data_IF_835255047856
#
_entry.id   IF_835255047856
#
_cell.length_a   1.000
_cell.length_b   1.000
_cell.length_c   1.000
_cell.angle_alpha   90.00
_cell.angle_beta   90.00
_cell.angle_gamma   90.00
#
_symmetry.space_group_name_H-M   'P 1'
#
loop_
_entity.id
_entity.type
_entity.pdbx_description
1 polymer ?
#
# COMPACT_ATOMS: atom_id res chain seq x y z
N UNK A 1 -11.57 -37.18 81.07
CA UNK A 1 -11.32 -35.78 80.85
C UNK A 1 -11.44 -34.85 80.16
N UNK A 2 -12.56 -34.18 80.01
CA UNK A 2 -12.25 -32.69 80.18
C UNK A 2 -12.66 -31.84 80.97
N UNK A 3 -11.98 -30.59 81.19
CA UNK A 3 -12.66 -30.29 82.62
C UNK A 3 -13.79 -29.15 82.81
N UNK A 4 -14.47 -29.39 84.05
CA UNK A 4 -15.93 -28.74 84.21
C UNK A 4 -15.46 -27.17 84.92
N UNK A 5 -16.59 -26.48 85.45
CA UNK A 5 -17.61 -26.25 85.36
C UNK A 5 -17.75 -24.93 86.28
N UNK A 6 -19.19 -24.67 86.22
CA UNK A 6 -19.49 -23.17 87.22
C UNK A 6 -19.24 -21.94 86.47
N UNK A 7 -20.86 -20.92 86.91
CA UNK A 7 -21.66 -21.05 87.78
C UNK A 7 -22.88 -20.04 87.61
N UNK A 8 -24.35 -20.79 88.03
CA UNK A 8 -25.03 -20.26 88.80
C UNK A 8 -25.95 -18.97 87.75
N UNK A 9 -27.51 -18.72 87.38
CA UNK A 9 -28.28 -18.13 87.34
C UNK A 9 -28.91 -17.38 88.49
N UNK A 10 -29.76 -15.76 88.14
CA UNK A 10 -30.80 -15.00 89.51
C UNK A 10 -31.63 -14.46 88.58
N UNK A 11 -33.01 -14.51 88.68
CA UNK A 11 -34.09 -13.85 88.36
C UNK A 11 -34.18 -12.66 89.62
N UNK A 12 -35.06 -11.92 89.85
CA UNK A 12 -36.68 -11.79 89.05
C UNK A 12 -36.98 -10.55 88.24
N UNK A 13 -38.45 -10.30 87.88
CA UNK A 13 -39.27 -9.53 87.24
C UNK A 13 -39.79 -8.40 88.29
N UNK A 14 -39.90 -7.21 88.02
CA UNK A 14 -40.86 -6.38 88.31
C UNK A 14 -41.90 -5.14 87.39
N UNK A 15 -43.03 -5.08 87.60
CA UNK A 15 -43.97 -4.47 86.85
C UNK A 15 -43.58 -2.72 86.83
N UNK A 16 -43.92 -2.06 85.48
CA UNK A 16 -44.24 -0.24 86.24
C UNK A 16 -44.93 -0.01 84.63
N UNK A 17 -46.21 0.05 84.42
CA UNK A 17 -47.22 1.53 83.36
C UNK A 17 -47.71 1.84 84.36
N UNK A 18 -48.25 3.00 83.73
CA UNK A 18 -47.80 4.15 82.17
C UNK A 18 -47.91 5.23 82.69
N UNK A 19 -48.23 5.84 81.45
CA UNK A 19 -48.49 7.56 81.31
C UNK A 19 -47.43 8.19 80.18
N UNK A 20 -47.67 9.10 79.01
CA UNK A 20 -48.05 10.29 78.80
C UNK A 20 -48.59 9.46 77.24
N UNK A 21 -49.36 10.29 76.50
CA UNK A 21 -49.60 10.08 75.08
C UNK A 21 -48.88 11.22 74.54
N UNK A 22 -48.56 10.95 72.79
CA UNK A 22 -48.55 11.73 72.12
C UNK A 22 -48.13 10.66 70.63
N UNK A 23 -50.04 11.46 69.76
CA UNK A 23 -50.55 10.73 68.89
C UNK A 23 -49.63 11.17 67.55
N UNK A 24 -49.93 9.46 67.07
CA UNK A 24 -49.75 9.68 65.56
C UNK A 24 -50.20 7.72 65.08
N UNK A 25 -51.47 7.83 64.50
CA UNK A 25 -52.39 7.06 64.04
C UNK A 25 -51.36 6.33 62.76
N UNK A 26 -50.92 4.70 62.07
CA UNK A 26 -50.87 4.21 61.12
C UNK A 26 -52.18 3.26 60.56
N UNK A 27 -51.65 3.43 59.32
CA UNK A 27 -52.70 3.19 58.39
C UNK A 27 -52.66 1.56 58.18
N UNK A 28 -53.92 1.08 57.99
CA UNK A 28 -54.31 -0.47 58.07
C UNK A 28 -53.30 -0.83 56.27
N UNK A 29 -52.89 -2.20 56.68
CA UNK A 29 -51.90 -2.76 56.31
C UNK A 29 -52.82 -3.37 54.81
N UNK A 30 -52.68 -3.35 53.38
CA UNK A 30 -53.35 -4.58 52.60
C UNK A 30 -52.66 -5.55 52.34
N UNK A 31 -53.21 -6.68 52.17
CA UNK A 31 -53.03 -8.59 51.54
C UNK A 31 -52.21 -8.38 50.54
N UNK A 32 -51.56 -9.13 50.30
CA UNK A 32 -49.95 -9.77 49.39
C UNK A 32 -50.78 -10.70 48.22
N UNK A 33 -51.01 -10.04 46.87
CA UNK A 33 -51.55 -10.22 45.75
C UNK A 33 -50.06 -11.64 45.22
N UNK A 34 -50.38 -12.93 45.37
CA UNK A 34 -49.83 -14.24 45.00
C UNK A 34 -50.46 -14.23 43.36
N UNK A 35 -49.75 -13.77 42.48
CA UNK A 35 -50.16 -14.08 41.02
C UNK A 35 -49.56 -15.44 40.51
N UNK A 36 -50.76 -16.40 40.65
CA UNK A 36 -50.80 -17.55 39.92
C UNK A 36 -50.57 -17.36 38.69
N UNK A 37 -49.81 -18.32 37.80
CA UNK A 37 -49.52 -18.22 36.66
C UNK A 37 -50.87 -19.29 36.27
N UNK A 38 -52.14 -18.85 35.79
CA UNK A 38 -53.09 -19.74 35.52
C UNK A 38 -52.19 -20.25 33.48
N UNK A 39 -51.91 -21.10 33.11
CA UNK A 39 -51.38 -21.34 31.91
C UNK A 39 -53.10 -21.80 31.11
N UNK A 40 -53.32 -20.15 30.16
CA UNK A 40 -54.18 -20.59 29.37
C UNK A 40 -53.58 -20.68 28.04
N UNK A 41 -54.29 -21.13 26.94
CA UNK A 41 -53.17 -21.38 25.59
C UNK A 41 -53.41 -20.04 24.62
N UNK A 42 -51.96 -19.56 24.39
CA UNK A 42 -51.97 -18.67 23.02
C UNK A 42 -51.02 -19.39 22.21
N UNK A 43 -51.51 -19.89 21.11
CA UNK A 43 -51.04 -20.63 20.07
C UNK A 43 -49.70 -19.92 19.65
N UNK A 44 -48.42 -20.52 19.74
CA UNK A 44 -47.01 -19.74 19.18
C UNK A 44 -47.23 -20.16 17.83
N UNK A 45 -46.97 -19.28 17.31
CA UNK A 45 -46.47 -19.34 15.70
C UNK A 45 -45.94 -21.20 15.50
N UNK A 46 -46.85 -21.42 14.23
CA UNK A 46 -46.43 -22.59 13.92
C UNK A 46 -44.84 -22.87 13.07
N UNK A 47 -43.78 -22.87 13.58
CA UNK A 47 -42.94 -22.97 12.76
C UNK A 47 -43.15 -24.36 11.45
N UNK A 48 -42.85 -23.63 10.38
CA UNK A 48 -43.20 -24.85 9.14
C UNK A 48 -42.01 -25.81 9.43
N UNK A 49 -42.49 -27.13 9.24
CA UNK A 49 -41.88 -28.12 9.10
C UNK A 49 -40.16 -28.35 7.96
N UNK A 50 -39.85 -27.07 6.92
CA UNK A 50 -39.00 -26.78 6.38
C UNK A 50 -37.99 -26.25 7.23
N UNK A 51 -38.04 -26.11 8.37
CA UNK A 51 -36.67 -24.74 9.17
C UNK A 51 -36.68 -26.19 9.83
N UNK A 52 -36.71 -27.20 10.41
CA UNK A 52 -35.95 -28.08 11.24
C UNK A 52 -35.26 -29.44 10.74
N UNK A 53 -35.08 -29.11 9.46
CA UNK A 53 -34.15 -30.33 8.84
C UNK A 53 -32.77 -29.99 9.10
N UNK A 54 -32.06 -30.33 9.84
CA UNK A 54 -30.69 -31.16 9.89
C UNK A 54 -30.22 -31.12 8.27
N UNK A 55 -30.20 -30.41 7.73
CA UNK A 55 -29.59 -30.95 6.23
C UNK A 55 -28.29 -31.89 7.00
N UNK A 56 -27.99 -33.08 6.55
CA UNK A 56 -26.43 -33.55 6.92
C UNK A 56 -25.48 -32.68 5.34
N UNK A 57 -24.81 -32.07 5.93
CA UNK A 57 -23.37 -31.70 5.15
C UNK A 57 -23.02 -32.17 3.93
N UNK A 58 -23.71 -32.48 3.16
CA UNK A 58 -22.76 -33.46 1.94
C UNK A 58 -21.05 -33.31 1.38
N UNK A 59 -20.72 -34.14 1.89
CA UNK A 59 -19.02 -34.43 1.71
C UNK A 59 -19.35 -33.72 0.02
N UNK A 60 -19.95 -33.31 -0.77
CA UNK A 60 -20.01 -33.35 -2.31
C UNK A 60 -19.36 -31.64 -2.57
N UNK A 61 -18.95 -30.91 -1.20
CA UNK A 61 -18.84 -29.37 -1.47
C UNK A 61 -16.92 -29.49 -1.52
N UNK A 62 -16.59 -30.59 -0.70
CA UNK A 62 -14.95 -30.22 -0.73
C UNK A 62 -14.58 -31.04 -2.03
N UNK A 63 -15.17 -31.89 -2.88
CA UNK A 63 -15.00 -32.17 -3.99
C UNK A 63 -14.72 -31.07 -5.23
N UNK A 64 -15.57 -29.91 -5.48
CA UNK A 64 -14.94 -29.10 -6.17
C UNK A 64 -14.08 -28.75 -6.45
N UNK A 65 -13.41 -27.58 -4.95
CA UNK A 65 -11.94 -27.17 -4.86
C UNK A 65 -11.15 -27.82 -4.79
N UNK A 66 -11.47 -29.38 -4.51
CA UNK A 66 -9.91 -30.14 -4.63
C UNK A 66 -9.74 -31.02 -6.01
N UNK A 67 -10.89 -31.02 -6.92
CA UNK A 67 -10.77 -31.20 -8.10
C UNK A 67 -9.90 -30.14 -9.32
N UNK A 68 -10.12 -29.15 -8.76
CA UNK A 68 -9.56 -27.76 -9.57
C UNK A 68 -8.15 -27.98 -9.23
N UNK A 69 -8.13 -27.89 -7.39
CA UNK A 69 -6.44 -27.98 -7.37
C UNK A 69 -5.83 -29.07 -8.19
N UNK A 70 -6.29 -29.85 -8.04
CA UNK A 70 -5.64 -31.37 -8.27
C UNK A 70 -5.48 -31.27 -10.18
N UNK A 71 -6.44 -30.48 -11.00
CA UNK A 71 -6.30 -29.94 -12.22
C UNK A 71 -5.34 -28.93 -12.71
N UNK A 72 -4.90 -27.94 -11.77
CA UNK A 72 -4.11 -26.91 -11.82
C UNK A 72 -2.77 -27.83 -11.81
N UNK A 73 -2.69 -28.29 -10.72
CA UNK A 73 -1.46 -29.36 -10.04
C UNK A 73 -0.78 -30.24 -11.88
N UNK A 74 -1.93 -30.96 -11.92
CA UNK A 74 -1.68 -31.50 -13.55
C UNK A 74 -0.87 -30.85 -14.78
N UNK A 75 -1.90 -29.60 -14.71
CA UNK A 75 -1.71 -28.39 -15.85
C UNK A 75 0.13 -28.00 -15.63
N UNK A 76 0.82 -27.75 -14.92
CA UNK A 76 1.89 -27.05 -13.95
C UNK A 76 2.85 -28.70 -14.51
N UNK A 77 2.73 -29.86 -14.03
CA UNK A 77 3.53 -30.64 -13.99
C UNK A 77 3.41 -31.15 -15.55
N UNK A 78 2.49 -31.46 -16.00
CA UNK A 78 2.33 -31.19 -17.67
C UNK A 78 3.29 -30.37 -18.57
N UNK A 79 3.12 -29.32 -18.14
CA UNK A 79 4.07 -27.92 -18.81
C UNK A 79 5.06 -28.36 -18.05
N UNK A 80 5.94 -28.28 -17.27
CA UNK A 80 7.50 -28.86 -16.65
C UNK A 80 7.71 -30.39 -17.18
N UNK A 81 7.09 -31.54 -17.73
CA UNK A 81 7.49 -31.91 -18.29
C UNK A 81 7.82 -32.12 -19.69
N UNK A 82 6.52 -30.83 -20.37
CA UNK A 82 6.62 -30.43 -22.27
C UNK A 82 8.38 -29.86 -22.21
N UNK A 83 8.72 -28.72 -20.99
CA UNK A 83 9.25 -27.86 -20.84
C UNK A 83 10.33 -28.82 -20.84
N UNK A 84 11.02 -29.55 -19.88
CA UNK A 84 11.48 -30.78 -19.43
C UNK A 84 12.32 -31.92 -20.60
N UNK A 85 11.75 -31.77 -21.41
CA UNK A 85 11.19 -32.47 -22.94
C UNK A 85 12.19 -31.83 -23.96
N UNK A 86 11.59 -30.59 -24.12
CA UNK A 86 11.91 -29.68 -24.93
C UNK A 86 13.42 -29.50 -24.66
N UNK A 87 14.11 -29.04 -23.16
CA UNK A 87 15.44 -29.24 -22.90
C UNK A 87 16.29 -30.17 -22.78
N UNK A 88 15.69 -31.64 -23.10
CA UNK A 88 16.27 -32.34 -23.73
C UNK A 88 16.80 -33.44 -24.93
N UNK A 89 15.82 -32.38 -25.30
CA UNK A 89 15.94 -32.32 -27.51
C UNK A 89 17.18 -31.47 -27.74
N UNK A 90 18.05 -31.51 -27.36
CA UNK A 90 19.30 -30.83 -28.07
C UNK A 90 19.49 -30.75 -29.01
N UNK A 91 18.51 -30.31 -29.98
CA UNK A 91 19.00 -30.54 -31.74
C UNK A 91 19.91 -28.58 -31.66
N UNK A 92 21.19 -28.96 -31.86
CA UNK A 92 22.32 -27.49 -31.79
C UNK A 92 22.01 -26.89 -33.58
N UNK A 93 21.22 -26.55 -34.11
CA UNK A 93 20.92 -26.24 -34.80
C UNK A 93 19.80 -24.75 -35.13
N UNK A 94 19.54 -23.85 -34.41
CA UNK A 94 19.19 -22.57 -34.91
C UNK A 94 19.65 -21.06 -34.13
N UNK A 95 21.06 -20.88 -34.32
CA UNK A 95 20.83 -19.32 -33.54
C UNK A 95 22.17 -18.72 -34.93
N UNK A 96 21.33 -18.21 -35.54
CA UNK A 96 22.36 -17.25 -36.82
C UNK A 96 23.19 -16.47 -35.36
N UNK A 97 24.85 -15.93 -36.02
CA UNK A 97 25.29 -15.36 -35.16
C UNK A 97 25.30 -13.78 -35.99
N UNK A 98 25.38 -12.87 -34.96
CA UNK A 98 25.49 -11.16 -34.99
C UNK A 98 26.15 -10.99 -35.96
N UNK A 99 25.71 -10.61 -36.94
CA UNK A 99 26.65 -9.81 -37.84
C UNK A 99 27.10 -8.48 -37.14
N UNK A 100 27.95 -8.02 -37.66
CA UNK A 100 28.86 -6.62 -37.57
C UNK A 100 28.00 -5.59 -38.97
N UNK A 101 27.75 -4.24 -38.56
CA UNK A 101 27.37 -3.99 -39.65
C UNK A 101 28.68 -3.75 -41.06
N UNK A 102 28.06 -3.52 -42.22
CA UNK A 102 29.35 -3.91 -43.43
C UNK A 102 29.49 -1.93 -43.67
N UNK A 103 30.89 -1.98 -43.53
CA UNK A 103 31.40 -1.08 -44.00
C UNK A 103 32.39 -1.72 -45.34
N UNK A 104 32.03 -0.81 -46.67
CA UNK A 104 32.56 -1.62 -48.17
C UNK A 104 33.62 -1.35 -47.90
N UNK A 105 34.32 -2.74 -48.92
CA UNK A 105 35.99 -2.83 -49.29
C UNK A 105 36.09 -1.81 -50.57
N UNK A 106 37.47 -1.67 -50.25
CA UNK A 106 38.18 -0.53 -51.44
C UNK A 106 39.36 -1.25 -51.04
N UNK A 107 39.64 -2.13 -51.99
CA UNK A 107 41.20 -2.64 -52.35
C UNK A 107 42.10 -1.64 -53.25
N UNK A 108 42.91 -1.34 -53.22
CA UNK A 108 44.51 -0.81 -53.85
C UNK A 108 45.41 -0.50 -52.83
N UNK A 109 46.10 -1.31 -53.17
CA UNK A 109 48.40 -1.37 -52.58
C UNK A 109 48.75 -1.76 -53.96
N UNK A 110 49.81 -1.52 -54.17
CA UNK A 110 51.23 0.04 -53.14
C UNK A 110 52.01 0.72 -54.64
N UNK A 111 52.74 1.51 -53.70
CA UNK A 111 54.17 2.03 -54.41
C UNK A 111 54.39 3.47 -55.74
N UNK A 112 54.90 4.18 -55.14
CA UNK A 112 56.04 4.48 -55.68
C UNK A 112 56.71 5.51 -54.87
N UNK A 113 58.22 4.82 -54.69
CA UNK A 113 59.06 6.34 -54.09
C UNK A 113 60.07 7.01 -54.87
N UNK A 114 60.59 7.81 -53.67
CA UNK A 114 61.95 8.89 -54.20
C UNK A 114 61.24 10.32 -54.72
N UNK A 115 62.39 11.18 -54.28
CA UNK A 115 63.70 11.59 -53.10
C UNK A 115 63.48 13.05 -52.98
N UNK A 116 64.10 13.62 -51.64
CA UNK A 116 64.18 14.78 -50.84
C UNK A 116 65.37 15.44 -51.44
N UNK A 117 65.76 16.88 -51.76
CA UNK A 117 66.68 17.40 -50.73
C UNK A 117 65.98 18.96 -50.09
N UNK A 118 66.32 19.32 -49.23
CA UNK A 118 66.68 20.50 -48.77
C UNK A 118 67.91 21.45 -49.52
N UNK A 119 67.55 22.66 -49.29
CA UNK A 119 68.61 23.15 -48.77
C UNK A 119 68.77 24.36 -46.96
N UNK A 120 69.87 24.53 -46.72
CA UNK A 120 69.82 25.32 -45.54
C UNK A 120 70.57 26.50 -45.99
N UNK A 121 70.13 27.67 -44.88
CA UNK A 121 70.64 28.88 -44.18
C UNK A 121 71.25 30.12 -45.08
N UNK A 122 70.74 31.47 -45.18
CA UNK A 122 72.00 31.92 -44.87
C UNK A 122 71.32 33.50 -44.36
N UNK A 123 71.91 34.12 -43.36
CA UNK A 123 71.54 35.45 -42.65
C UNK A 123 71.37 37.11 -43.43
N UNK A 124 70.46 37.84 -43.26
CA UNK A 124 71.14 38.81 -43.38
C UNK A 124 70.12 40.44 -42.66
N UNK A 125 69.93 41.42 -42.59
CA UNK A 125 70.18 42.05 -41.38
C UNK A 125 68.64 42.93 -40.86
N UNK A 126 68.11 43.00 -40.00
CA UNK A 126 67.00 44.07 -39.13
C UNK A 126 66.77 45.33 -40.11
N UNK A 127 65.21 46.25 -39.75
CA UNK A 127 65.80 46.97 -38.82
C UNK A 127 64.08 46.67 -38.39
N UNK A 128 63.54 47.13 -36.68
CA UNK A 128 62.92 47.42 -36.17
C UNK A 128 62.89 48.99 -36.21
N UNK A 129 61.71 49.85 -35.94
CA UNK A 129 60.79 49.32 -35.30
C UNK A 129 58.93 50.02 -35.28
N UNK A 130 58.17 49.75 -35.64
CA UNK A 130 56.51 50.26 -35.62
C UNK A 130 55.88 50.28 -34.62
N UNK A 131 54.93 50.79 -34.01
CA UNK A 131 54.45 50.45 -32.35
C UNK A 131 52.75 49.83 -33.12
N UNK A 132 53.37 48.70 -31.94
CA UNK A 132 52.10 48.00 -32.06
C UNK A 132 50.57 48.69 -31.60
N UNK A 133 49.85 48.88 -32.89
CA UNK A 133 48.29 49.07 -32.15
C UNK A 133 48.18 48.15 -31.33
N UNK A 134 47.73 48.63 -30.10
CA UNK A 134 46.96 47.94 -28.78
C UNK A 134 46.07 46.92 -29.10
N UNK A 135 45.48 46.07 -29.81
CA UNK A 135 44.34 44.82 -29.65
C UNK A 135 44.15 45.21 -28.35
N UNK A 136 43.09 45.50 -28.11
CA UNK A 136 42.29 45.62 -26.92
C UNK A 136 41.78 44.13 -26.85
N UNK A 137 42.17 43.25 -25.95
CA UNK A 137 41.75 41.94 -25.71
C UNK A 137 40.76 41.98 -24.95
N UNK A 138 39.62 41.22 -25.25
CA UNK A 138 38.05 41.20 -24.45
C UNK A 138 38.96 40.91 -23.08
N UNK A 139 38.15 41.90 -21.77
CA UNK A 139 38.48 40.98 -20.36
C UNK A 139 37.79 39.70 -20.50
N UNK A 140 38.32 38.86 -19.71
CA UNK A 140 37.70 37.60 -19.68
C UNK A 140 36.52 37.52 -19.13
N UNK A 141 35.59 36.81 -19.88
CA UNK A 141 34.39 36.39 -20.05
C UNK A 141 34.41 35.66 -18.39
N UNK A 142 33.90 36.57 -17.28
CA UNK A 142 33.63 35.43 -15.53
C UNK A 142 32.76 34.36 -16.04
N UNK A 143 32.90 33.10 -15.97
CA UNK A 143 32.60 31.97 -16.24
C UNK A 143 31.72 32.34 -15.04
N UNK A 144 30.31 32.37 -15.19
CA UNK A 144 29.39 32.12 -14.25
C UNK A 144 29.46 30.49 -13.67
N UNK A 145 29.46 30.70 -12.45
CA UNK A 145 29.87 29.31 -11.76
C UNK A 145 28.54 28.58 -12.28
N UNK A 146 28.64 27.03 -12.74
CA UNK A 146 27.92 26.04 -13.10
C UNK A 146 26.88 26.11 -11.73
N UNK A 147 25.89 26.47 -12.59
CA UNK A 147 24.55 26.12 -11.91
C UNK A 147 24.49 24.58 -10.88
N UNK A 148 23.89 25.03 -9.91
CA UNK A 148 24.07 23.52 -9.13
C UNK A 148 23.31 22.70 -9.60
N UNK A 149 23.57 21.23 -10.18
CA UNK A 149 23.28 19.81 -10.30
C UNK A 149 21.74 19.85 -9.87
N UNK A 150 20.62 19.57 -10.81
CA UNK A 150 19.41 19.74 -10.75
C UNK A 150 19.06 18.10 -9.95
N UNK A 151 18.89 18.26 -8.71
CA UNK A 151 18.81 17.47 -7.80
C UNK A 151 17.26 16.78 -7.68
N UNK A 152 16.19 17.25 -8.59
CA UNK A 152 14.41 17.01 -8.84
C UNK A 152 14.08 17.83 -7.57
N UNK A 153 12.64 16.90 -7.49
CA UNK A 153 11.90 17.81 -6.05
C UNK A 153 11.12 16.57 -6.08
N UNK A 154 10.35 16.97 -4.33
CA UNK A 154 9.69 15.81 -3.89
C UNK A 154 8.88 16.58 -2.94
N UNK A 155 7.90 16.27 -3.07
CA UNK A 155 6.97 17.22 -1.88
C UNK A 155 6.06 16.10 -1.30
N UNK A 156 5.50 15.68 -0.38
CA UNK A 156 4.26 15.24 0.47
C UNK A 156 3.68 15.81 1.28
N UNK A 157 2.55 15.95 1.30
CA UNK A 157 1.30 16.62 2.18
C UNK A 157 -0.18 15.72 2.46
N UNK A 158 -0.49 15.80 3.39
CA UNK A 158 -1.61 15.24 3.19
C UNK A 158 -2.93 16.28 2.54
N UNK A 159 -3.87 15.59 1.99
CA UNK A 159 -4.96 16.02 1.70
C UNK A 159 -6.01 15.88 2.16
N UNK A 160 -6.72 16.58 1.73
CA UNK A 160 -8.36 16.49 2.76
C UNK A 160 -8.73 15.07 1.71
N UNK A 161 -9.53 13.72 2.26
CA UNK A 161 -10.29 12.74 2.20
C UNK A 161 -11.66 12.83 2.02
N UNK A 162 -12.12 12.91 1.17
CA UNK A 162 -13.60 12.75 1.09
C UNK A 162 -14.56 11.39 1.25
N UNK A 163 -15.58 11.11 1.63
CA UNK A 163 -16.50 10.16 2.02
C UNK A 163 -16.33 9.21 0.85
N UNK A 164 -16.34 9.64 -0.55
CA UNK A 164 -16.40 9.53 -1.84
C UNK A 164 -14.80 9.53 -2.71
N UNK A 165 -14.92 8.69 -3.10
CA UNK A 165 -13.42 9.08 -3.87
C UNK A 165 -13.89 8.80 -5.50
N UNK A 166 -13.18 9.72 -6.33
CA UNK A 166 -13.91 8.90 -8.10
C UNK A 166 -12.27 8.52 -8.58
N UNK A 167 -12.08 7.54 -8.47
CA UNK A 167 -11.04 7.48 -9.16
C UNK A 167 -10.35 7.57 -10.68
N UNK A 168 -11.00 7.57 -11.44
CA UNK A 168 -11.55 8.20 -12.90
C UNK A 168 -11.06 9.54 -13.21
N UNK A 169 -11.93 10.29 -12.57
CA UNK A 169 -12.18 11.64 -12.46
C UNK A 169 -10.91 12.14 -12.05
N UNK A 170 -10.08 11.70 -10.70
CA UNK A 170 -9.08 12.07 -9.75
C UNK A 170 -7.14 11.74 -11.28
N UNK A 171 -7.53 10.36 -11.03
CA UNK A 171 -6.35 9.66 -12.28
C UNK A 171 -6.22 9.80 -13.43
N UNK A 172 -5.93 11.04 -14.14
CA UNK A 172 -6.13 11.36 -15.56
C UNK A 172 -5.08 10.38 -16.15
N UNK A 173 -3.95 10.04 -15.93
CA UNK A 173 -2.87 9.42 -16.48
C UNK A 173 -3.05 7.98 -15.94
N UNK A 174 -3.40 7.78 -15.04
CA UNK A 174 -3.35 5.95 -14.57
C UNK A 174 -3.92 6.14 -13.09
N UNK A 175 -4.83 5.10 -12.65
CA UNK A 175 -4.90 4.83 -11.25
C UNK A 175 -5.25 3.50 -10.54
N UNK A 176 -4.99 3.12 -9.97
CA UNK A 176 -4.80 1.60 -9.17
C UNK A 176 -6.12 1.81 -7.95
N UNK A 177 -7.08 0.89 -7.52
CA UNK A 177 -7.26 0.44 -6.29
C UNK A 177 -7.15 -1.66 -6.37
N UNK A 178 -6.86 -1.37 -4.87
CA UNK A 178 -6.33 -2.85 -4.59
C UNK A 178 -7.86 -3.78 -3.72
N UNK A 179 -7.86 -4.89 -3.63
CA UNK A 179 -8.41 -5.42 -3.16
C UNK A 179 -9.89 -5.53 -3.44
N UNK A 180 -10.57 -5.14 -4.36
CA UNK A 180 -11.89 -5.40 -4.95
C UNK A 180 -12.34 -6.76 -5.05
N UNK A 181 -12.01 -7.67 -5.45
CA UNK A 181 -12.58 -8.99 -5.76
C UNK A 181 -11.99 -9.96 -4.23
N UNK A 182 -10.58 -10.22 -4.58
CA UNK A 182 -9.31 -10.74 -3.34
C UNK A 182 -8.24 -10.09 -3.16
N UNK A 183 -7.58 -10.98 -2.20
CA UNK A 183 -6.28 -10.33 -1.82
C UNK A 183 -5.34 -9.27 -2.34
N UNK A 184 -5.38 -10.33 -3.74
CA UNK A 184 -4.45 -9.47 -4.81
C UNK A 184 -5.16 -8.98 -5.74
N UNK A 185 -6.24 -8.55 -5.76
CA UNK A 185 -6.72 -8.28 -6.84
C UNK A 185 -6.40 -7.08 -6.81
N UNK A 186 -6.55 -6.39 -8.42
CA UNK A 186 -6.08 -5.08 -8.68
C UNK A 186 -6.54 -4.15 -9.57
N UNK A 187 -7.43 -3.55 -9.27
CA UNK A 187 -8.36 -2.99 -10.37
C UNK A 187 -7.65 -1.79 -11.02
N UNK A 188 -7.76 -1.63 -12.06
CA UNK A 188 -6.83 -0.12 -12.75
C UNK A 188 -7.69 0.83 -14.16
N UNK A 189 -6.99 1.59 -14.17
CA UNK A 189 -6.95 2.56 -15.48
C UNK A 189 -7.01 1.61 -16.71
N UNK A 190 -7.71 0.97 -17.72
CA UNK A 190 -7.09 -0.11 -18.73
C UNK A 190 -7.04 0.68 -19.40
N UNK A 191 -6.92 1.75 -19.79
CA UNK A 191 -5.83 3.04 -20.41
C UNK A 191 -4.64 3.33 -19.74
N UNK A 192 -4.40 3.50 -19.02
CA UNK A 192 -2.90 3.94 -17.87
C UNK A 192 -1.61 3.80 -18.21
N UNK A 193 -1.76 2.61 -18.87
CA UNK A 193 -0.22 2.55 -19.66
C UNK A 193 0.92 1.70 -18.04
N UNK A 194 -0.05 1.03 -17.33
CA UNK A 194 0.35 0.93 -16.24
C UNK A 194 1.79 1.43 -15.48
N UNK A 195 1.40 2.79 -15.56
CA UNK A 195 2.46 3.90 -14.97
C UNK A 195 2.60 3.40 -13.41
N UNK A 196 1.40 3.19 -12.42
CA UNK A 196 1.47 2.98 -11.06
C UNK A 196 1.75 1.54 -10.52
N UNK A 197 2.79 1.50 -10.32
CA UNK A 197 3.36 -0.21 -9.92
C UNK A 197 3.56 -0.87 -8.16
N UNK A 198 2.86 -1.62 -8.25
CA UNK A 198 3.24 -2.12 -6.89
C UNK A 198 4.33 -3.14 -6.81
N UNK A 199 5.24 -2.92 -5.92
CA UNK A 199 6.22 -3.92 -6.27
C UNK A 199 6.06 -5.45 -5.58
N UNK A 200 6.71 -6.16 -5.49
CA UNK A 200 6.17 -7.30 -5.19
C UNK A 200 5.52 -7.76 -3.75
N UNK A 201 4.30 -8.12 -3.88
CA UNK A 201 3.39 -8.40 -2.37
C UNK A 201 4.49 -9.07 -1.24
N UNK A 202 4.79 -8.66 -0.01
CA UNK A 202 5.14 -9.36 1.21
C UNK A 202 4.19 -10.43 1.94
N UNK A 203 4.24 -11.29 2.31
CA UNK A 203 3.39 -11.75 2.96
C UNK A 203 3.88 -11.14 4.91
N UNK A 204 2.68 -11.07 5.50
CA UNK A 204 1.52 -11.18 5.68
C UNK A 204 0.56 -10.05 5.46
N UNK A 205 -0.51 -10.46 3.85
CA UNK A 205 -1.34 -9.30 3.18
C UNK A 205 -2.77 -9.76 3.71
N UNK A 206 -3.65 -9.15 3.72
CA UNK A 206 -4.87 -9.49 3.65
C UNK A 206 -6.11 -8.22 3.14
N UNK A 207 -7.09 -8.78 2.58
CA UNK A 207 -8.20 -7.79 2.01
C UNK A 207 -8.78 -7.00 3.45
N UNK A 208 -9.66 -6.15 3.49
CA UNK A 208 -10.96 -6.06 4.13
C UNK A 208 -11.67 -5.32 3.36
N UNK A 209 -12.97 -4.83 4.23
CA UNK A 209 -14.42 -4.21 3.55
C UNK A 209 -14.22 -2.89 4.51
N UNK A 210 -13.63 -2.20 5.33
CA UNK A 210 -14.11 -1.65 5.82
C UNK A 210 -13.70 -0.38 6.31
N UNK A 211 -13.12 -0.12 5.17
CA UNK A 211 -12.50 1.71 4.74
C UNK A 211 -13.87 2.22 4.46
N UNK A 212 -13.70 3.75 5.52
CA UNK A 212 -14.62 4.55 5.93
C UNK A 212 -14.83 5.27 4.76
N UNK A 213 -14.23 4.85 3.47
CA UNK A 213 -14.84 5.75 2.05
C UNK A 213 -14.38 4.92 1.12
N UNK A 214 -15.56 5.31 0.26
CA UNK A 214 -16.11 4.45 -1.25
C UNK A 214 -14.88 5.09 -1.82
N UNK A 215 -14.68 4.09 -2.97
CA UNK A 215 -13.93 4.40 -3.72
C UNK A 215 -14.59 3.55 -5.20
N UNK A 216 -14.97 5.20 -6.86
CA UNK A 216 -15.81 4.66 -7.46
C UNK A 216 -14.63 4.69 -8.29
N UNK A 217 -15.19 4.46 -9.83
CA UNK A 217 -14.54 4.10 -10.91
C UNK A 217 -15.56 3.83 -12.36
N UNK A 218 -14.78 4.41 -13.57
CA UNK A 218 -15.58 3.83 -14.51
C UNK A 218 -14.18 3.78 -15.66
N UNK A 219 -13.85 3.32 -16.55
CA UNK A 219 -12.86 2.66 -17.68
C UNK A 219 -11.86 1.47 -16.82
N UNK A 220 -12.32 0.81 -15.84
CA UNK A 220 -11.54 -0.36 -14.61
C UNK A 220 -11.43 -1.90 -15.72
N UNK A 221 -10.10 -1.95 -14.94
CA UNK A 221 -9.92 -4.04 -15.76
C UNK A 221 -9.33 -4.50 -14.45
N UNK A 222 -9.64 -5.77 -14.11
CA UNK A 222 -10.54 -6.35 -14.84
C UNK A 222 -12.10 -6.03 -14.36
N UNK A 223 -12.34 -4.92 -13.71
CA UNK A 223 -13.50 -4.47 -12.83
C UNK A 223 -14.00 -3.33 -13.85
N UNK A 224 -14.72 -3.29 -14.82
CA UNK A 224 -14.77 -1.84 -15.39
C UNK A 224 -15.39 -1.05 -15.15
N UNK A 225 -16.36 -1.06 -13.85
CA UNK A 225 -16.96 -0.22 -12.66
C UNK A 225 -17.16 -0.54 -11.61
N UNK A 226 -17.09 0.51 -10.97
CA UNK A 226 -17.74 0.37 -9.43
C UNK A 226 -18.51 1.67 -8.75
N UNK A 227 -19.28 1.61 -8.42
CA UNK A 227 -20.00 2.66 -7.68
C UNK A 227 -19.59 3.08 -6.40
N UNK A 228 -18.24 2.67 -5.85
CA UNK A 228 -18.28 3.00 -4.58
C UNK A 228 -17.88 1.53 -3.57
N UNK A 229 -16.77 1.47 -3.37
CA UNK A 229 -16.14 0.28 -2.63
C UNK A 229 -15.67 0.39 -1.66
N UNK A 230 -15.88 0.21 -0.32
CA UNK A 230 -15.27 0.29 0.94
C UNK A 230 -13.75 -0.58 1.14
N UNK A 231 -13.18 -1.27 0.48
CA UNK A 231 -12.44 -2.48 0.03
C UNK A 231 -10.87 -1.89 0.31
N UNK A 232 -9.99 -2.80 0.58
CA UNK A 232 -8.20 -2.23 0.37
C UNK A 232 -7.90 -3.33 1.09
N UNK A 233 -6.32 -3.41 0.97
CA UNK A 233 -5.50 -4.37 1.47
C UNK A 233 -4.84 -3.88 3.01
N UNK A 234 -4.79 -5.03 3.63
CA UNK A 234 -3.87 -4.11 4.65
C UNK A 234 -2.40 -5.51 4.82
N UNK A 235 -1.66 -5.12 5.87
CA UNK A 235 -0.36 -6.09 6.60
C UNK A 235 -0.32 -5.83 8.02
N UNK A 236 -0.42 -6.49 9.07
CA UNK A 236 -0.07 -6.64 10.02
C UNK A 236 1.53 -6.29 10.42
N UNK A 237 2.00 -5.74 11.60
CA UNK A 237 2.90 -5.80 12.39
C UNK A 237 4.52 -4.74 11.70
N UNK A 238 4.95 -4.42 12.74
CA UNK A 238 6.11 -3.66 12.71
C UNK A 238 6.96 -4.22 11.33
N UNK A 239 7.31 -3.13 10.30
CA UNK A 239 8.30 -3.61 9.53
C UNK A 239 7.63 -3.97 7.74
N UNK A 240 6.39 -4.23 8.38
CA UNK A 240 5.11 -5.03 7.16
C UNK A 240 4.86 -3.41 6.76
N UNK A 241 4.53 -3.49 5.17
CA UNK A 241 3.94 -2.81 4.18
C UNK A 241 3.90 -2.97 2.95
N UNK A 242 4.20 -2.06 1.80
CA UNK A 242 3.69 -1.35 1.00
C UNK A 242 4.59 -0.67 0.14
N UNK A 243 5.14 -1.42 -0.92
CA UNK A 243 6.26 -0.32 -1.84
C UNK A 243 5.74 -0.22 -3.34
N UNK A 244 5.28 0.96 -4.07
CA UNK A 244 4.61 1.52 -4.93
C UNK A 244 5.57 2.47 -5.88
N UNK A 245 5.73 2.09 -7.31
CA UNK A 245 6.16 3.18 -8.13
C UNK A 245 5.41 3.68 -9.19
N UNK A 246 5.99 5.11 -9.67
CA UNK A 246 5.64 5.59 -11.05
C UNK A 246 6.80 6.25 -11.38
N UNK A 247 6.43 6.58 -12.56
CA UNK A 247 7.21 7.39 -13.77
C UNK A 247 7.25 8.36 -13.31
N UNK A 248 8.62 9.23 -13.49
CA UNK A 248 9.20 10.39 -12.52
C UNK A 248 10.06 11.13 -14.33
N UNK A 249 9.95 12.12 -14.60
CA UNK A 249 10.61 13.16 -15.61
C UNK A 249 11.09 14.38 -15.21
N UNK A 250 11.38 15.29 -16.05
CA UNK A 250 11.60 16.81 -15.98
C UNK A 250 10.03 17.55 -16.02
N UNK A 251 9.35 16.90 -16.11
CA UNK A 251 8.12 17.37 -15.65
C UNK A 251 7.09 17.66 -14.42
N UNK A 252 6.89 18.21 -13.97
CA UNK A 252 6.05 17.85 -12.35
C UNK A 252 4.88 17.04 -12.96
N UNK A 253 4.51 16.14 -11.65
CA UNK A 253 3.30 15.08 -11.36
C UNK A 253 2.85 15.12 -10.12
N UNK A 254 1.71 14.78 -10.07
CA UNK A 254 1.09 14.68 -8.88
C UNK A 254 0.92 13.30 -8.57
N UNK A 255 0.74 12.52 -7.49
CA UNK A 255 0.82 10.95 -7.37
C UNK A 255 0.06 11.09 -5.89
N UNK A 256 -1.64 11.09 -5.92
CA UNK A 256 -2.51 10.53 -4.55
C UNK A 256 -2.21 9.24 -4.15
N UNK A 257 -1.65 8.91 -3.33
CA UNK A 257 -1.85 7.69 -2.18
C UNK A 257 -2.77 7.32 -1.10
N UNK A 258 -3.79 6.96 -1.26
CA UNK A 258 -4.73 6.82 -0.44
C UNK A 258 -4.26 5.54 0.36
N UNK A 259 -4.12 5.47 2.02
CA UNK A 259 -3.43 4.77 2.70
C UNK A 259 -4.45 4.69 4.15
N UNK A 260 -4.92 3.61 5.22
CA UNK A 260 -4.96 3.75 5.89
C UNK A 260 -4.53 3.11 7.22
N UNK A 261 -4.50 3.18 8.28
CA UNK A 261 -3.66 2.86 9.91
C UNK A 261 -4.79 1.93 10.64
N UNK A 262 -4.58 1.34 10.86
CA UNK A 262 -5.12 0.57 12.23
C UNK A 262 -4.42 0.15 13.53
N UNK A 263 -4.46 0.55 14.65
CA UNK A 263 -3.43 0.51 15.76
C UNK A 263 -2.25 0.48 15.36
N UNK A 264 -1.99 1.09 14.54
CA UNK A 264 -0.70 1.46 13.91
C UNK A 264 -0.42 3.09 13.73
N UNK A 265 1.29 3.38 13.81
CA UNK A 265 1.59 4.45 12.64
C UNK A 265 2.64 3.49 11.56
N UNK A 266 1.91 4.21 10.28
CA UNK A 266 3.21 3.92 9.65
C UNK A 266 3.84 5.12 8.86
N UNK A 267 4.23 4.74 8.29
CA UNK A 267 5.81 6.11 7.52
C UNK A 267 5.48 5.66 6.12
N UNK A 268 5.15 6.63 5.20
CA UNK A 268 5.44 6.93 4.28
C UNK A 268 6.67 7.72 3.51
N UNK A 269 7.65 6.68 2.87
CA UNK A 269 9.06 7.70 2.33
C UNK A 269 8.79 7.71 0.94
N UNK A 270 9.16 8.56 0.13
CA UNK A 270 9.15 8.70 -1.29
C UNK A 270 10.62 9.01 -1.63
N UNK A 271 11.11 8.70 -3.04
CA UNK A 271 12.62 8.98 -3.80
C UNK A 271 12.36 8.92 -4.79
N UNK A 272 13.14 9.69 -5.25
CA UNK A 272 13.38 9.84 -6.71
C UNK A 272 14.76 8.31 -6.88
N UNK A 273 14.51 7.65 -8.14
CA UNK A 273 15.69 7.30 -8.78
C UNK A 273 16.60 8.09 -9.55
N UNK A 274 16.95 8.80 -9.89
CA UNK A 274 17.15 10.02 -10.79
C UNK A 274 17.27 10.97 -9.99
N UNK A 275 18.32 11.73 -9.24
CA UNK A 275 18.38 13.11 -8.55
C UNK A 275 18.46 12.24 -7.23
N UNK A 276 18.85 13.29 -6.34
CA UNK A 276 18.38 12.84 -4.57
C UNK A 276 17.55 13.66 -3.87
N UNK A 277 16.38 14.23 -3.98
CA UNK A 277 15.03 14.36 -4.11
C UNK A 277 14.29 13.40 -3.18
N UNK A 278 13.83 13.58 -2.19
CA UNK A 278 13.22 12.53 -0.87
C UNK A 278 12.20 13.04 0.00
N UNK A 279 11.17 12.79 0.13
CA UNK A 279 10.31 13.83 1.43
C UNK A 279 9.86 12.16 2.16
N UNK A 280 9.21 12.61 3.13
CA UNK A 280 8.60 11.31 4.02
C UNK A 280 7.38 12.36 5.29
N UNK A 281 6.22 11.42 5.41
CA UNK A 281 5.29 11.51 6.26
C UNK A 281 5.15 10.51 7.38
N UNK A 282 4.27 10.74 7.95
CA UNK A 282 3.73 9.63 8.76
C UNK A 282 2.09 9.70 8.86
N UNK A 283 1.17 8.76 9.27
CA UNK A 283 -0.19 9.06 9.52
C UNK A 283 -0.13 7.64 10.90
N UNK A 284 -0.88 7.93 11.76
CA UNK A 284 -1.17 7.30 13.43
C UNK A 284 -2.33 6.96 13.54
N UNK A 285 -2.91 5.79 13.61
CA UNK A 285 -4.08 5.49 14.25
C UNK A 285 -4.20 4.92 15.86
N UNK A 286 -4.59 5.25 16.59
CA UNK A 286 -3.77 4.39 18.13
C UNK A 286 -5.28 3.33 18.20
N UNK A 287 -6.58 3.49 18.25
CA UNK A 287 -7.88 2.76 18.00
C UNK A 287 -7.59 1.74 16.88
N UNK A 288 -9.16 0.40 17.29
CA UNK A 288 -9.19 -0.55 16.67
C UNK A 288 -9.92 -0.70 15.17
N UNK A 289 -10.11 0.13 14.68
CA UNK A 289 -10.59 0.75 13.60
C UNK A 289 -9.82 1.48 12.64
N UNK A 290 -9.95 1.28 10.75
CA UNK A 290 -9.06 1.39 10.37
C UNK A 290 -9.22 3.06 10.02
N UNK A 291 -8.74 3.87 10.22
CA UNK A 291 -8.42 5.15 9.83
C UNK A 291 -8.04 5.59 8.35
N UNK A 292 -8.21 6.27 7.69
CA UNK A 292 -7.36 6.51 6.08
C UNK A 292 -7.29 7.96 6.20
N UNK A 293 -6.08 7.73 5.35
CA UNK A 293 -5.49 9.41 4.76
C UNK A 293 -4.94 9.38 3.08
N UNK A 294 -4.98 10.42 2.51
CA UNK A 294 -4.87 10.57 1.23
C UNK A 294 -3.46 11.71 1.71
N UNK A 295 -2.28 10.92 1.11
CA UNK A 295 -1.09 11.71 0.80
C UNK A 295 -0.90 12.18 -0.85
N UNK A 296 -0.85 13.30 -1.02
CA UNK A 296 -0.72 14.25 -1.68
C UNK A 296 1.15 14.18 -2.43
N UNK A 297 1.39 13.58 -3.38
CA UNK A 297 2.74 13.74 -3.58
C UNK A 297 3.51 14.35 -4.92
N UNK A 298 3.39 15.20 -4.66
CA UNK A 298 4.10 16.55 -6.16
C UNK A 298 5.71 16.03 -6.29
N UNK A 299 6.02 15.65 -7.24
CA UNK A 299 7.44 15.22 -7.52
C UNK A 299 7.67 15.98 -9.42
N UNK A 300 9.24 16.17 -9.16
CA UNK A 300 9.59 16.09 -10.90
C UNK A 300 11.30 15.72 -10.63
N UNK A 301 11.65 15.16 -11.42
CA UNK A 301 13.15 14.45 -11.52
C UNK A 301 13.81 15.07 -12.52
N UNK A 302 15.61 15.76 -12.68
CA UNK A 302 16.25 15.78 -13.26
C UNK A 302 16.20 15.20 -14.46
N UNK A 303 15.42 13.89 -14.70
CA UNK A 303 15.69 12.97 -15.74
C UNK A 303 14.81 11.99 -15.69
N UNK A 304 14.84 11.50 -17.10
CA UNK A 304 13.40 10.17 -17.27
C UNK A 304 14.31 9.06 -16.07
N UNK A 305 12.69 8.34 -15.05
CA UNK A 305 13.13 7.45 -14.17
C UNK A 305 12.10 7.72 -13.65
N UNK A 306 12.20 6.75 -12.32
CA UNK A 306 11.11 6.25 -11.04
C UNK A 306 10.64 7.39 -10.02
N UNK A 307 9.83 7.62 -9.51
CA UNK A 307 9.59 7.74 -7.81
C UNK A 307 8.71 6.28 -7.18
N UNK A 308 9.84 6.12 -6.18
CA UNK A 308 9.69 4.78 -5.07
C UNK A 308 9.04 5.39 -3.87
N UNK A 309 8.10 4.36 -3.99
CA UNK A 309 7.10 4.98 -2.46
C UNK A 309 7.35 3.41 -1.17
N UNK A 310 7.52 3.63 0.05
CA UNK A 310 7.03 2.92 0.65
C UNK A 310 6.69 3.38 1.64
N UNK A 311 5.26 2.66 2.03
CA UNK A 311 4.38 3.05 3.22
C UNK A 311 4.73 1.96 4.03
N UNK A 312 4.82 2.07 5.56
CA UNK A 312 5.55 1.08 6.24
C UNK A 312 5.28 1.30 7.21
N UNK A 313 4.70 0.44 7.93
CA UNK A 313 4.39 0.37 9.65
C UNK A 313 5.54 0.31 10.62
N UNK A 314 5.69 2.13 11.51
CA UNK A 314 6.87 1.89 12.13
C UNK A 314 6.57 1.28 13.09
N UNK A 315 5.43 1.41 13.96
CA UNK A 315 5.20 1.47 15.32
C UNK A 315 3.43 0.32 14.79
N UNK A 316 3.10 -0.65 15.38
CA UNK A 316 2.02 -1.59 15.91
C UNK A 316 2.11 -1.72 17.73
N UNK A 317 0.49 -0.94 17.65
CA UNK A 317 -0.17 -0.92 18.89
C UNK A 317 -1.49 -1.75 19.62
N UNK A 318 -0.96 -2.75 18.37
CA UNK A 318 -2.14 -4.32 18.91
C UNK A 318 -1.20 -4.86 19.24
N UNK A 319 -1.47 -6.20 19.38
CA UNK A 319 -1.54 -7.50 19.85
C UNK A 319 -1.95 -8.45 18.61
N UNK A 320 -2.91 -7.96 18.18
CA UNK A 320 -3.94 -8.52 17.07
C UNK A 320 -3.32 -8.70 16.22
N UNK A 321 -3.52 -7.20 15.49
CA UNK A 321 -3.56 -6.80 14.36
C UNK A 321 -3.29 -5.16 14.25
N UNK A 322 -2.05 -4.72 14.61
CA UNK A 322 -1.68 -3.20 14.15
C UNK A 322 -0.75 -3.22 13.00
N UNK A 323 -1.38 -2.24 12.39
CA UNK A 323 -0.51 -1.91 11.03
C UNK A 323 -0.60 -0.77 10.02
N UNK A 324 -0.76 -0.88 8.66
CA UNK A 324 -1.16 -0.01 7.94
C UNK A 324 -2.03 -0.79 6.53
N UNK A 325 -2.84 0.08 6.11
CA UNK A 325 -3.77 -0.54 4.74
C UNK A 325 -3.20 0.34 3.40
N UNK A 326 -3.30 -0.03 2.40
CA UNK A 326 -3.13 0.46 0.76
C UNK A 326 -4.90 0.64 0.58
N UNK A 327 -5.35 1.67 -0.01
CA UNK A 327 -6.81 1.31 -0.80
C UNK A 327 -6.65 1.94 -2.13
N UNK A 328 -5.96 2.90 -2.38
CA UNK A 328 -6.00 3.24 -3.85
C UNK A 328 -4.66 4.34 -4.59
N UNK A 329 -4.71 4.38 -5.69
CA UNK A 329 -3.82 5.56 -5.77
C UNK A 329 -3.97 6.12 -7.60
N UNK A 330 -3.94 7.42 -7.38
CA UNK A 330 -4.09 8.31 -8.79
C UNK A 330 -2.85 9.03 -9.25
N UNK A 331 -3.03 9.33 -10.37
CA UNK A 331 -1.87 9.83 -10.66
C UNK A 331 -2.00 10.70 -12.23
N UNK A 332 -1.65 12.37 -11.51
CA UNK A 332 -1.90 13.64 -13.02
C UNK A 332 -0.93 14.10 -13.58
#
# INVERSE_FOLDING_TARGET
MPDDDRTTGRQPESEGRPSDAGRRRPYPATPRTSYGYRTTGRRGAVVPPHLLEDRPRRLSEFLMPAAVILAGVLIVVAFGFILSRAVRDDDPQAIPPAQPPALGNLPVSPADQFPIPLPSASDEPSPSPTPSKARTTPPPATSKPPAPPDRGSVKVARGDLPGRVDLSAEGTRDWVHWGQQSTFSLERREDGDFQILEGAPTAPRFRHGFSPQLFSWSGGSPVATSDGTPTGIRTCGKGNGFSISAPAGPATRTLRLYVGALAGRGKLTAKLTTGSAAASATFEERGNNLDTAVFVITYRAPKNGKISLSWITEEAFSQDCGGVALEAATLR
#
